data_IF_414974433564
#
_entry.id   IF_414974433564
#
_cell.length_a   1.000
_cell.length_b   1.000
_cell.length_c   1.000
_cell.angle_alpha   90.00
_cell.angle_beta   90.00
_cell.angle_gamma   90.00
#
_symmetry.space_group_name_H-M   'P 1'
#
loop_
_entity.id
_entity.type
_entity.pdbx_description
1 polymer ?
#
# COMPACT_ATOMS: atom_id res chain seq x y z
N UNK A 1 -17.43 -2.43 -25.94
CA UNK A 1 -16.49 -1.12 -25.83
C UNK A 1 -16.99 -0.68 -24.94
N UNK A 2 -16.02 0.02 -24.16
CA UNK A 2 -16.37 0.85 -23.05
C UNK A 2 -16.54 1.76 -23.41
N UNK A 3 -17.63 2.86 -23.19
CA UNK A 3 -18.06 3.80 -23.35
C UNK A 3 -16.87 4.97 -22.75
N UNK A 4 -16.77 6.50 -23.16
CA UNK A 4 -16.21 7.16 -22.59
C UNK A 4 -16.51 7.31 -21.57
N UNK A 5 -15.57 7.46 -20.45
CA UNK A 5 -16.04 7.34 -19.31
C UNK A 5 -16.77 6.43 -18.70
N UNK A 6 -16.81 5.31 -19.26
CA UNK A 6 -17.74 4.31 -18.72
C UNK A 6 -17.12 2.90 -17.95
N UNK A 7 -17.99 2.30 -17.82
CA UNK A 7 -16.85 1.02 -17.29
C UNK A 7 -17.33 -0.55 -18.12
N UNK A 8 -16.25 -0.97 -17.57
CA UNK A 8 -16.47 -2.64 -18.23
C UNK A 8 -16.74 -3.48 -17.46
N UNK A 9 -17.36 -4.96 -17.24
CA UNK A 9 -17.42 -5.34 -16.29
C UNK A 9 -16.88 -6.79 -17.00
N UNK A 10 -15.56 -7.10 -16.50
CA UNK A 10 -15.17 -8.67 -16.77
C UNK A 10 -15.74 -9.71 -16.04
N UNK A 11 -16.64 -10.89 -16.50
CA UNK A 11 -17.30 -11.94 -14.93
C UNK A 11 -16.60 -13.20 -14.91
N UNK A 12 -16.25 -14.14 -14.59
CA UNK A 12 -16.23 -15.46 -14.89
C UNK A 12 -17.32 -16.35 -15.56
N UNK A 13 -18.64 -15.94 -14.75
CA UNK A 13 -19.97 -16.33 -15.14
C UNK A 13 -20.81 -15.01 -15.43
N UNK A 14 -20.86 -14.89 -16.28
CA UNK A 14 -21.90 -13.64 -16.70
C UNK A 14 -23.34 -13.99 -16.15
N UNK A 15 -24.16 -14.81 -16.52
CA UNK A 15 -25.18 -15.18 -16.15
C UNK A 15 -25.31 -14.97 -14.59
N UNK A 16 -24.34 -15.68 -13.59
CA UNK A 16 -24.39 -15.40 -12.19
C UNK A 16 -24.20 -13.81 -11.79
N UNK A 17 -23.29 -13.55 -12.57
CA UNK A 17 -23.27 -11.45 -12.24
C UNK A 17 -24.21 -10.71 -12.94
N UNK A 18 -25.20 -11.21 -13.70
CA UNK A 18 -26.02 -10.78 -14.11
C UNK A 18 -27.45 -11.01 -13.23
N UNK A 19 -27.22 -12.23 -12.37
CA UNK A 19 -28.33 -12.45 -11.41
C UNK A 19 -28.19 -11.26 -10.36
N UNK A 20 -26.54 -11.03 -9.96
CA UNK A 20 -27.08 -10.32 -8.95
C UNK A 20 -26.59 -8.80 -9.25
N UNK A 21 -26.38 -8.75 -9.81
CA UNK A 21 -26.40 -7.45 -10.43
C UNK A 21 -27.05 -6.61 -11.76
N UNK A 22 -28.14 -7.05 -11.64
CA UNK A 22 -29.30 -6.57 -12.63
C UNK A 22 -29.16 -5.42 -13.68
N UNK A 23 -28.19 -4.25 -12.78
CA UNK A 23 -28.37 -3.36 -12.91
C UNK A 23 -26.56 -2.67 -13.96
N UNK A 24 -26.59 -3.62 -13.97
CA UNK A 24 -24.76 -3.45 -15.00
C UNK A 24 -24.89 -4.09 -15.79
N UNK A 25 -25.20 -3.44 -16.84
CA UNK A 25 -25.55 -4.02 -18.43
C UNK A 25 -24.28 -3.81 -18.94
N UNK A 26 -23.25 -3.45 -18.89
CA UNK A 26 -21.69 -3.53 -19.67
C UNK A 26 -21.01 -4.52 -19.34
N UNK A 27 -21.26 -5.87 -19.49
CA UNK A 27 -20.70 -7.22 -18.51
C UNK A 27 -20.65 -8.10 -19.96
N UNK A 28 -18.90 -8.70 -19.88
CA UNK A 28 -18.43 -9.70 -20.83
C UNK A 28 -17.77 -10.54 -19.63
N UNK A 29 -17.32 -11.57 -20.44
CA UNK A 29 -16.57 -12.74 -19.81
C UNK A 29 -16.58 -14.24 -20.27
N UNK A 30 -16.37 -15.12 -19.22
CA UNK A 30 -17.44 -16.12 -19.56
C UNK A 30 -15.95 -17.19 -19.50
N UNK A 31 -14.85 -16.91 -18.72
CA UNK A 31 -13.45 -17.77 -18.51
C UNK A 31 -13.63 -18.97 -17.51
N UNK A 32 -12.93 -19.97 -17.71
CA UNK A 32 -13.55 -21.20 -17.15
C UNK A 32 -12.38 -21.57 -15.43
N UNK A 33 -11.48 -20.84 -15.59
CA UNK A 33 -10.41 -20.51 -14.07
C UNK A 33 -10.63 -19.33 -13.26
N UNK A 34 -10.79 -19.92 -12.16
CA UNK A 34 -10.66 -18.33 -10.76
C UNK A 34 -9.55 -17.64 -10.82
N UNK A 35 -9.35 -16.38 -10.22
CA UNK A 35 -8.69 -15.91 -9.97
C UNK A 35 -8.04 -16.70 -8.67
N UNK A 36 -6.64 -16.09 -8.25
CA UNK A 36 -5.97 -16.84 -7.26
C UNK A 36 -6.03 -16.06 -5.89
N UNK A 37 -6.38 -16.62 -4.79
CA UNK A 37 -6.50 -16.09 -3.61
C UNK A 37 -5.49 -15.44 -2.92
N UNK A 38 -4.26 -16.14 -3.40
CA UNK A 38 -3.01 -15.47 -2.68
C UNK A 38 -2.43 -14.34 -3.36
N UNK A 39 -2.21 -14.24 -5.05
CA UNK A 39 -1.07 -13.21 -6.04
C UNK A 39 -1.48 -13.95 -7.27
N UNK A 40 -1.77 -12.76 -8.00
CA UNK A 40 -2.17 -13.09 -9.33
C UNK A 40 -1.66 -11.64 -10.05
N UNK A 41 -1.42 -11.74 -11.22
CA UNK A 41 -0.86 -10.42 -12.44
C UNK A 41 -2.58 -10.53 -13.52
N UNK A 42 -2.99 -9.54 -13.19
CA UNK A 42 -4.30 -9.17 -14.30
C UNK A 42 -3.73 -8.58 -15.09
N UNK A 43 -3.63 -8.55 -16.68
CA UNK A 43 -3.24 -7.82 -17.64
C UNK A 43 -4.31 -7.68 -18.97
N UNK A 44 -4.24 -6.56 -19.11
CA UNK A 44 -5.23 -5.60 -20.11
C UNK A 44 -4.25 -5.71 -21.13
N UNK A 45 -4.87 -6.23 -22.49
CA UNK A 45 -4.12 -5.85 -23.82
C UNK A 45 -4.48 -5.22 -24.77
N UNK A 46 -4.07 -4.71 -25.56
CA UNK A 46 -5.03 -4.20 -26.98
C UNK A 46 -5.16 -5.04 -27.90
N UNK A 47 -5.73 -5.20 -28.81
CA UNK A 47 -6.19 -5.97 -30.01
C UNK A 47 -5.21 -7.10 -30.95
N UNK A 48 -3.48 -5.68 -30.80
CA UNK A 48 -2.87 -6.31 -30.73
C UNK A 48 -2.05 -7.16 -30.21
N UNK A 49 -2.11 -7.04 -28.93
CA UNK A 49 -1.60 -7.99 -27.88
C UNK A 49 -0.46 -7.33 -27.18
N UNK A 50 -0.31 -5.82 -27.78
CA UNK A 50 0.42 -4.98 -26.07
C UNK A 50 -0.35 -4.68 -24.99
N UNK A 51 0.84 -4.71 -23.92
CA UNK A 51 -0.09 -4.20 -22.88
C UNK A 51 -0.43 -2.86 -22.41
N UNK A 52 -1.30 -2.46 -22.35
CA UNK A 52 -2.07 -1.07 -21.69
C UNK A 52 -1.90 -1.03 -20.44
N UNK A 53 -2.73 -2.22 -19.73
CA UNK A 53 -2.11 -2.06 -17.95
C UNK A 53 -2.08 -3.35 -17.05
N UNK A 54 -1.73 -3.59 -15.89
CA UNK A 54 -1.87 -4.44 -15.12
C UNK A 54 -1.32 -3.84 -13.80
N UNK A 55 -1.94 -5.13 -13.31
CA UNK A 55 -2.13 -5.05 -11.45
C UNK A 55 -1.48 -6.50 -11.09
N UNK A 56 -0.74 -6.57 -10.15
CA UNK A 56 -0.75 -8.18 -9.45
C UNK A 56 -1.03 -7.46 -8.00
N UNK A 57 -2.20 -8.08 -7.37
CA UNK A 57 -2.50 -8.32 -5.99
C UNK A 57 -1.99 -9.39 -5.24
N UNK A 58 -2.07 -9.46 -4.33
CA UNK A 58 -1.73 -10.42 -2.97
C UNK A 58 -3.02 -9.90 -2.04
N UNK A 59 -2.57 -11.25 -1.16
CA UNK A 59 -3.60 -11.08 0.12
C UNK A 59 -2.93 -10.52 1.26
N UNK A 60 -1.77 -10.60 1.23
CA UNK A 60 -0.92 -10.21 2.48
C UNK A 60 -0.41 -8.60 1.97
N UNK A 61 0.63 -8.04 3.06
CA UNK A 61 1.35 -7.09 3.10
C UNK A 61 0.54 -5.76 2.62
N UNK A 62 0.62 -4.87 1.97
CA UNK A 62 0.28 -3.62 1.57
C UNK A 62 -1.52 -3.70 1.27
N UNK A 63 -1.44 -4.97 0.72
CA UNK A 63 -3.13 -5.41 0.37
C UNK A 63 -3.61 -5.67 1.13
N UNK A 64 -2.87 -5.96 2.53
CA UNK A 64 -4.04 -6.12 3.52
C UNK A 64 -3.89 -5.09 4.59
N UNK A 65 -5.37 -5.20 5.43
CA UNK A 65 -5.49 -4.37 6.83
C UNK A 65 -4.04 -4.94 7.73
N UNK A 66 -3.53 -4.52 8.13
CA UNK A 66 -2.77 -4.75 9.45
C UNK A 66 -3.07 -3.87 10.88
N UNK A 67 -3.48 -5.40 11.57
CA UNK A 67 -4.04 -4.71 13.04
C UNK A 67 -3.28 -5.10 14.17
N UNK A 68 -2.58 -4.37 14.74
CA UNK A 68 -1.98 -4.90 15.79
C UNK A 68 -2.56 -6.55 16.67
N UNK A 69 -1.43 -7.34 16.64
CA UNK A 69 -1.60 -8.83 16.62
C UNK A 69 -1.72 -9.10 18.48
N UNK A 70 -1.76 -10.13 19.17
CA UNK A 70 -1.42 -10.29 20.30
C UNK A 70 -0.18 -10.57 20.52
N UNK A 71 0.40 -10.05 21.60
CA UNK A 71 1.51 -9.76 22.54
C UNK A 71 1.94 -11.04 22.43
N UNK A 72 3.61 -11.54 22.08
CA UNK A 72 3.82 -12.73 21.93
C UNK A 72 5.30 -12.31 22.94
N UNK A 73 5.30 -12.66 24.11
CA UNK A 73 6.94 -12.65 24.54
C UNK A 73 7.31 -11.14 24.60
N UNK A 74 6.66 -10.22 24.68
CA UNK A 74 7.19 -9.04 24.90
C UNK A 74 7.16 -7.98 23.09
N UNK A 75 6.37 -8.55 22.18
CA UNK A 75 6.51 -8.24 20.57
C UNK A 75 5.16 -8.49 20.39
N UNK A 76 4.43 -6.57 19.97
CA UNK A 76 3.40 -7.15 19.48
C UNK A 76 3.02 -7.26 17.80
N UNK A 77 2.77 -8.65 17.27
CA UNK A 77 2.91 -9.10 15.79
C UNK A 77 1.82 -7.99 15.24
N UNK A 78 1.48 -8.45 13.64
CA UNK A 78 0.52 -8.22 13.09
C UNK A 78 -0.08 -9.19 12.44
N UNK A 79 -1.34 -8.89 12.83
CA UNK A 79 -2.60 -9.87 12.12
C UNK A 79 -3.29 -9.05 10.82
N UNK A 80 -3.35 -9.90 9.51
CA UNK A 80 -3.47 -9.26 8.36
C UNK A 80 -4.74 -10.00 8.16
N UNK A 81 -5.89 -8.76 8.06
CA UNK A 81 -7.31 -8.55 7.77
C UNK A 81 -7.50 -8.65 6.48
N UNK A 82 -7.83 -9.29 5.63
CA UNK A 82 -8.37 -9.22 4.24
C UNK A 82 -9.42 -8.85 4.01
N UNK A 83 -10.30 -8.37 3.95
CA UNK A 83 -12.16 -8.19 3.63
C UNK A 83 -12.34 -8.51 2.19
N UNK A 84 -11.44 -8.16 1.23
CA UNK A 84 -11.83 -8.57 0.14
C UNK A 84 -11.36 -10.37 -0.66
N UNK A 85 -10.75 -11.00 0.68
CA UNK A 85 -10.17 -12.60 0.67
C UNK A 85 -11.18 -13.33 1.27
N UNK A 86 -12.64 -13.40 0.32
CA UNK A 86 -13.43 -14.20 1.36
C UNK A 86 -14.80 -13.23 2.47
N UNK A 87 -14.53 -11.71 2.63
CA UNK A 87 -14.93 -11.05 3.34
C UNK A 87 -16.09 -10.40 2.92
N UNK A 88 -16.52 -10.94 1.63
CA UNK A 88 -17.59 -9.65 0.79
C UNK A 88 -17.25 -8.64 0.60
N UNK A 89 -16.04 -8.17 0.76
CA UNK A 89 -15.87 -6.73 -0.62
C UNK A 89 -14.62 -7.08 -1.59
N UNK A 90 -14.65 -5.84 -1.95
CA UNK A 90 -13.68 -6.48 -3.01
C UNK A 90 -12.56 -5.09 -3.15
N UNK A 91 -11.13 -5.16 -3.61
CA UNK A 91 -10.12 -4.13 -3.88
C UNK A 91 -10.79 -3.14 -4.97
N UNK A 92 -10.79 -1.95 -4.40
CA UNK A 92 -11.07 -1.02 -5.36
C UNK A 92 -9.81 0.24 -5.70
N UNK A 93 -9.54 0.55 -6.79
CA UNK A 93 -8.42 1.67 -6.88
C UNK A 93 -8.96 2.99 -6.50
N UNK A 94 -8.06 3.49 -5.60
CA UNK A 94 -8.44 4.95 -4.94
C UNK A 94 -8.28 6.25 -5.78
N UNK A 95 -7.07 6.44 -6.71
CA UNK A 95 -7.03 7.13 -7.19
C UNK A 95 -6.46 6.89 -8.99
N UNK A 96 -7.58 6.91 -9.84
CA UNK A 96 -7.44 6.34 -11.33
C UNK A 96 -6.05 7.11 -12.03
N UNK A 97 -5.50 8.06 -11.24
CA UNK A 97 -4.69 8.95 -12.32
C UNK A 97 -3.53 8.52 -11.49
N UNK A 98 -3.18 7.70 -10.12
CA UNK A 98 -2.14 7.85 -9.58
C UNK A 98 -2.10 5.84 -10.09
N UNK A 99 -0.29 5.50 -9.89
CA UNK A 99 0.23 4.41 -10.15
C UNK A 99 -0.51 3.28 -9.33
N UNK A 100 -0.91 2.31 -10.24
CA UNK A 100 -1.96 1.16 -10.23
C UNK A 100 -1.24 -0.11 -9.38
N UNK A 101 -0.13 -0.03 -9.77
CA UNK A 101 0.77 -1.11 -9.41
C UNK A 101 1.47 -1.15 -7.91
N UNK A 102 0.95 -0.34 -6.93
CA UNK A 102 1.19 -0.21 -5.25
C UNK A 102 -0.14 -0.77 -5.04
N UNK A 103 0.07 -1.26 -3.90
CA UNK A 103 -1.17 -1.83 -3.09
C UNK A 103 -1.75 -0.23 -2.12
N UNK A 104 -0.91 0.64 -2.08
CA UNK A 104 -1.29 1.66 -1.10
C UNK A 104 -2.33 2.53 -1.96
N UNK A 105 -2.20 2.38 -3.32
CA UNK A 105 -3.66 2.99 -4.05
C UNK A 105 -5.00 2.23 -4.15
N UNK A 106 -4.94 1.06 -3.39
CA UNK A 106 -5.89 0.19 -3.40
C UNK A 106 -6.80 -0.13 -2.18
N UNK A 107 -7.95 -0.33 -2.04
CA UNK A 107 -8.06 -0.36 -0.51
C UNK A 107 -9.36 -1.30 -1.08
N UNK A 108 -10.13 -1.57 0.84
CA UNK A 108 -11.69 -2.46 0.35
C UNK A 108 -12.34 -1.09 0.48
N UNK A 109 -13.60 -1.96 -0.23
CA UNK A 109 -14.82 -1.42 -1.26
C UNK A 109 -15.51 -1.08 0.38
N UNK A 110 -16.23 -0.05 0.66
CA UNK A 110 -16.81 0.77 1.26
C UNK A 110 -17.92 -0.57 1.62
N UNK A 111 -18.40 -0.54 0.70
CA UNK A 111 -19.94 -1.82 0.95
C UNK A 111 -19.55 -2.94 0.23
N UNK A 112 -20.10 -4.10 0.89
CA UNK A 112 -20.32 -5.42 0.76
C UNK A 112 -20.57 -5.65 -1.08
N UNK A 113 -19.82 -6.46 -1.85
CA UNK A 113 -20.01 -6.93 -3.10
C UNK A 113 -19.06 -6.04 -4.42
N UNK A 114 -18.58 -4.69 -3.37
CA UNK A 114 -18.17 -3.36 -4.42
C UNK A 114 -19.29 -2.60 -5.07
N UNK A 115 -18.53 -1.69 -6.40
CA UNK A 115 -19.40 -1.36 -7.14
C UNK A 115 -19.58 -1.27 -8.22
N UNK A 116 -19.61 -2.55 -9.11
CA UNK A 116 -19.26 -2.99 -10.49
C UNK A 116 -19.96 -1.79 -10.75
N UNK A 117 -19.33 -1.36 -12.00
CA UNK A 117 -20.09 -0.66 -13.61
C UNK A 117 -20.08 0.87 -12.74
N UNK A 118 -19.82 1.28 -11.91
CA UNK A 118 -19.79 2.34 -10.85
C UNK A 118 -18.37 3.11 -9.92
N UNK A 119 -18.01 4.14 -10.43
CA UNK A 119 -17.19 4.93 -9.72
C UNK A 119 -17.07 3.91 -8.27
N UNK A 120 -15.57 3.37 -7.88
CA UNK A 120 -15.14 2.50 -6.89
C UNK A 120 -15.58 3.71 -5.24
N UNK A 121 -16.57 2.77 -4.38
CA UNK A 121 -16.11 3.32 -3.23
C UNK A 121 -15.44 4.18 -2.61
N UNK A 122 -14.10 4.03 -2.60
CA UNK A 122 -13.24 4.34 -1.90
C UNK A 122 -12.72 5.38 -2.57
N UNK A 123 -13.21 6.05 -3.62
CA UNK A 123 -12.45 6.75 -4.80
C UNK A 123 -12.14 8.15 -3.61
N UNK A 124 -10.58 8.77 -4.29
CA UNK A 124 -10.65 9.98 -3.87
C UNK A 124 -9.69 10.72 -4.96
N UNK A 125 -9.71 12.14 -5.16
CA UNK A 125 -8.66 13.31 -5.94
C UNK A 125 -7.58 13.38 -5.37
N UNK A 126 -6.99 12.83 -4.28
CA UNK A 126 -5.63 12.91 -4.04
C UNK A 126 -5.57 11.79 -2.73
N UNK A 127 -4.29 11.11 -2.84
CA UNK A 127 -4.31 9.84 -2.01
C UNK A 127 -2.93 10.43 -1.13
N UNK A 128 -2.56 9.97 0.01
CA UNK A 128 -1.35 9.81 0.75
C UNK A 128 -0.12 9.63 -0.01
N UNK A 129 0.96 10.13 0.04
CA UNK A 129 2.33 9.77 -0.73
C UNK A 129 2.79 8.57 -0.23
N UNK A 130 3.28 7.61 -1.64
CA UNK A 130 3.79 6.11 -1.59
C UNK A 130 4.92 6.27 -0.70
N UNK A 131 4.94 5.12 -0.35
CA UNK A 131 6.25 4.76 0.63
C UNK A 131 6.77 3.29 -0.03
N UNK A 132 8.19 3.16 -0.58
CA UNK A 132 8.79 2.18 -1.15
C UNK A 132 10.12 2.27 -0.28
N UNK A 133 10.85 1.02 -0.77
CA UNK A 133 11.69 0.72 -0.32
C UNK A 133 12.57 1.07 1.22
N UNK A 134 11.63 0.73 2.24
CA UNK A 134 12.29 1.09 3.50
C UNK A 134 13.28 0.30 4.16
N UNK A 135 14.18 0.78 4.70
CA UNK A 135 15.69 -0.27 4.52
C UNK A 135 16.42 0.32 5.83
N UNK A 136 16.96 -0.49 6.63
CA UNK A 136 17.92 0.70 7.34
C UNK A 136 19.15 -0.10 7.11
N UNK A 137 20.49 1.07 7.70
CA UNK A 137 21.76 0.24 7.17
C UNK A 137 22.63 1.21 8.79
N UNK A 138 23.48 0.50 9.22
CA UNK A 138 23.81 -0.75 8.99
C UNK A 138 23.19 -2.17 9.41
N UNK A 139 23.57 -2.87 8.21
CA UNK A 139 21.78 -4.64 8.42
C UNK A 139 21.87 -5.06 10.08
N UNK A 140 23.51 -5.07 10.33
CA UNK A 140 23.89 -5.24 11.62
C UNK A 140 24.36 -4.48 12.34
N UNK A 141 23.30 -3.01 13.36
CA UNK A 141 24.49 -2.24 14.25
C UNK A 141 24.97 -2.90 15.29
N UNK A 142 26.11 -2.16 15.18
CA UNK A 142 27.01 -2.16 16.80
C UNK A 142 26.42 -1.08 17.40
N UNK A 143 26.49 -1.43 18.97
CA UNK A 143 26.03 -0.19 20.12
C UNK A 143 26.53 0.82 19.77
N UNK A 144 27.55 1.17 18.82
CA UNK A 144 28.31 2.98 18.22
C UNK A 144 27.61 2.91 17.06
N UNK A 145 27.10 2.37 16.58
CA UNK A 145 26.37 3.01 15.04
C UNK A 145 25.13 3.32 15.21
N UNK A 146 25.08 4.43 14.63
CA UNK A 146 23.94 5.30 14.17
C UNK A 146 23.04 4.55 13.06
N UNK A 147 22.11 4.41 13.27
CA UNK A 147 20.89 3.72 12.26
C UNK A 147 20.32 4.43 11.44
N UNK A 148 20.59 4.49 10.50
CA UNK A 148 20.07 5.34 8.94
C UNK A 148 18.88 4.28 8.73
N UNK A 149 17.96 4.99 8.73
CA UNK A 149 16.18 4.72 7.97
C UNK A 149 16.06 5.25 6.75
N UNK A 150 15.83 4.67 5.87
CA UNK A 150 15.84 4.91 4.28
C UNK A 150 14.61 4.49 3.73
N UNK A 151 13.96 5.57 3.25
CA UNK A 151 12.96 4.81 2.14
C UNK A 151 12.61 5.87 1.09
N UNK A 152 11.90 5.71 -0.17
CA UNK A 152 11.90 6.39 -1.10
C UNK A 152 10.28 6.56 -0.87
N UNK A 153 10.18 8.08 -1.06
CA UNK A 153 9.00 8.51 -0.80
C UNK A 153 8.59 9.17 -1.85
N UNK A 154 7.52 9.13 -2.30
CA UNK A 154 6.57 9.87 -3.85
C UNK A 154 5.29 10.07 -3.49
N UNK A 155 5.01 11.09 -4.61
CA UNK A 155 3.36 11.78 -4.86
C UNK A 155 3.52 12.08 -6.25
N UNK A 156 2.58 11.48 -6.78
CA UNK A 156 1.63 11.99 -7.89
C UNK A 156 1.28 13.52 -8.23
N UNK A 157 1.17 14.03 -7.35
CA UNK A 157 0.30 15.23 -7.75
C UNK A 157 1.01 16.58 -6.66
N UNK A 158 2.22 16.08 -5.82
CA UNK A 158 2.66 16.68 -5.19
C UNK A 158 4.47 16.74 -5.17
N UNK A 159 5.23 17.80 -5.34
CA UNK A 159 6.59 17.20 -4.90
C UNK A 159 7.12 17.64 -3.57
N UNK A 160 6.13 18.38 -2.61
CA UNK A 160 6.35 18.18 -1.37
C UNK A 160 6.00 17.52 -0.46
N UNK A 161 6.95 16.17 -0.65
CA UNK A 161 6.51 14.68 0.72
C UNK A 161 7.31 15.13 1.47
N UNK A 162 6.92 14.78 2.47
CA UNK A 162 7.17 14.99 4.33
C UNK A 162 7.55 13.42 4.98
N UNK A 163 8.17 13.16 5.13
CA UNK A 163 8.42 11.82 5.99
C UNK A 163 8.99 12.39 7.85
N UNK A 164 8.68 10.87 8.35
CA UNK A 164 8.94 11.16 9.86
C UNK A 164 8.86 9.34 10.14
N UNK A 165 10.22 9.04 10.82
CA UNK A 165 10.49 8.13 11.04
C UNK A 165 9.91 7.89 12.89
N UNK A 166 8.83 7.20 13.13
CA UNK A 166 8.27 6.42 14.37
C UNK A 166 9.12 5.89 15.37
N UNK A 167 9.78 5.80 16.49
CA UNK A 167 10.31 4.92 16.73
C UNK A 167 10.64 4.81 18.19
N UNK A 168 10.64 3.32 18.85
CA UNK A 168 10.68 3.47 20.20
C UNK A 168 11.53 2.01 20.52
N UNK A 169 12.03 1.74 21.76
CA UNK A 169 12.37 0.66 22.37
C UNK A 169 11.29 -0.63 22.63
N UNK A 170 11.26 -1.56 21.94
CA UNK A 170 10.36 -2.63 22.62
C UNK A 170 10.72 -3.15 23.71
N UNK A 171 9.88 -2.54 24.53
CA UNK A 171 9.83 -3.28 25.90
C UNK A 171 8.59 -2.64 26.59
N UNK A 172 8.30 -3.94 28.05
CA UNK A 172 6.77 -3.66 28.44
C UNK A 172 7.23 -2.81 29.77
N UNK A 173 6.41 -1.80 30.11
CA UNK A 173 5.56 -1.58 29.27
C UNK A 173 6.00 -0.98 28.34
N UNK A 174 5.58 -0.74 26.76
CA UNK A 174 5.63 -0.15 25.94
C UNK A 174 5.63 1.70 26.15
N UNK A 175 6.80 2.34 25.82
CA UNK A 175 6.79 3.90 25.91
C UNK A 175 6.35 4.61 24.95
N UNK A 176 6.38 5.75 24.88
CA UNK A 176 5.49 6.58 23.35
C UNK A 176 6.90 6.27 22.63
N UNK A 177 6.35 6.29 21.17
CA UNK A 177 7.34 6.81 20.00
C UNK A 177 8.15 7.77 19.75
N UNK A 178 9.07 8.22 20.00
CA UNK A 178 10.18 8.81 19.68
C UNK A 178 9.71 9.58 17.78
N UNK A 179 9.92 11.12 17.52
CA UNK A 179 9.88 11.13 16.33
C UNK A 179 10.87 11.89 15.58
N UNK A 180 11.61 11.24 14.24
CA UNK A 180 12.38 11.87 13.85
C UNK A 180 11.92 12.26 12.48
N UNK A 181 11.92 13.37 11.83
CA UNK A 181 12.14 13.84 10.79
C UNK A 181 13.08 12.91 9.89
N UNK A 182 12.80 12.52 8.70
CA UNK A 182 13.43 12.13 7.27
C UNK A 182 13.65 13.54 6.55
N UNK A 183 14.72 13.35 5.99
CA UNK A 183 15.61 14.84 4.89
C UNK A 183 15.64 13.92 3.46
N UNK A 184 15.28 14.81 2.92
CA UNK A 184 15.76 14.89 1.01
C UNK A 184 16.71 15.98 0.40
N UNK A 185 17.55 16.72 1.64
CA UNK A 185 18.61 17.72 0.94
C UNK A 185 19.81 17.34 1.35
N UNK A 186 20.46 16.15 1.39
CA UNK A 186 22.15 16.05 0.78
C UNK A 186 22.86 16.01 2.63
N UNK A 187 22.10 16.06 3.25
CA UNK A 187 22.44 16.47 4.84
C UNK A 187 21.85 15.00 5.48
N UNK A 188 22.80 15.17 6.27
CA UNK A 188 22.12 14.64 8.01
C UNK A 188 21.96 12.59 7.67
N UNK A 189 22.89 12.58 6.84
CA UNK A 189 22.69 11.05 6.59
C UNK A 189 21.94 10.82 5.24
N UNK A 190 21.71 11.74 4.76
CA UNK A 190 21.16 11.84 2.77
C UNK A 190 22.54 11.86 2.30
N UNK A 191 22.27 11.46 1.00
CA UNK A 191 23.31 11.52 0.42
C UNK A 191 23.37 12.47 -0.98
N UNK A 192 21.86 12.26 -1.64
CA UNK A 192 21.67 13.19 -2.48
C UNK A 192 20.68 13.77 -2.42
N UNK A 193 20.36 15.29 -2.55
CA UNK A 193 19.29 16.15 -2.18
C UNK A 193 18.08 16.05 -2.93
N UNK A 194 16.88 15.41 -3.15
CA UNK A 194 15.49 15.68 -3.99
C UNK A 194 15.96 14.59 -5.38
N UNK A 195 16.93 13.55 -4.64
CA UNK A 195 16.65 11.82 -5.26
C UNK A 195 15.29 11.01 -4.67
N UNK A 196 14.08 12.04 -3.79
CA UNK A 196 13.03 10.98 -2.89
C UNK A 196 13.68 10.05 -1.95
N UNK A 197 14.83 9.77 -1.72
CA UNK A 197 14.89 8.80 -0.97
C UNK A 197 15.35 9.60 0.48
N UNK A 198 14.56 9.79 0.77
CA UNK A 198 14.23 10.23 2.60
C UNK A 198 14.94 9.75 3.23
N UNK A 199 16.09 10.39 4.31
CA UNK A 199 16.93 9.28 5.72
C UNK A 199 16.48 10.23 6.71
N UNK A 200 16.77 9.16 7.32
CA UNK A 200 16.27 9.66 9.50
C UNK A 200 17.19 8.99 9.37
N UNK A 201 18.07 9.79 10.80
CA UNK A 201 19.35 9.33 11.51
C UNK A 201 18.39 8.94 12.70
N UNK A 202 18.72 7.30 13.50
CA UNK A 202 18.24 7.04 14.60
C UNK A 202 19.32 6.49 15.69
N UNK A 203 19.48 6.89 16.79
CA UNK A 203 20.74 7.11 18.20
C UNK A 203 21.10 5.93 17.91
N UNK A 204 22.34 5.59 18.25
CA UNK A 204 23.10 3.93 18.72
C UNK A 204 22.27 3.75 20.03
N UNK A 205 22.51 2.40 20.14
CA UNK A 205 21.55 1.42 20.96
C UNK A 205 22.32 0.77 21.53
N UNK A 206 22.22 0.41 23.26
CA UNK A 206 23.28 -1.22 23.76
C UNK A 206 22.85 -2.52 22.60
N UNK A 207 23.96 -3.56 23.28
CA UNK A 207 23.47 -4.72 22.29
C UNK A 207 22.27 -5.41 22.79
N UNK A 208 21.61 -6.02 22.03
CA UNK A 208 20.12 -6.62 22.51
C UNK A 208 18.65 -5.68 22.65
N UNK A 209 19.44 -4.28 22.27
CA UNK A 209 17.72 -3.40 22.25
C UNK A 209 17.09 -3.80 20.69
N UNK A 210 15.79 -4.08 21.12
CA UNK A 210 15.06 -4.00 19.54
C UNK A 210 14.37 -2.97 19.71
N UNK A 211 14.47 -2.39 18.85
CA UNK A 211 13.79 -1.10 18.17
C UNK A 211 12.45 -1.26 17.24
N UNK A 212 11.84 -0.87 17.53
CA UNK A 212 9.97 -0.73 16.52
C UNK A 212 10.41 0.52 15.79
N UNK A 213 10.01 0.35 14.37
CA UNK A 213 10.44 1.68 13.25
C UNK A 213 9.27 1.72 13.12
N UNK A 214 8.26 2.88 12.40
CA UNK A 214 7.41 3.32 11.22
C UNK A 214 7.45 4.02 10.46
N UNK A 215 7.65 4.28 9.17
CA UNK A 215 7.90 5.78 8.56
C UNK A 215 6.20 5.92 7.93
N UNK A 216 6.03 6.80 8.05
CA UNK A 216 5.38 8.00 7.57
C UNK A 216 5.51 8.96 6.78
N UNK A 217 4.67 9.25 5.52
CA UNK A 217 4.86 10.18 4.44
C UNK A 217 3.22 10.89 4.53
N UNK A 218 3.58 12.17 4.79
CA UNK A 218 2.65 13.46 4.29
C UNK A 218 3.21 14.18 2.63
N UNK A 219 1.73 14.50 2.38
CA UNK A 219 1.81 15.81 1.37
C UNK A 219 1.69 16.90 2.51
N UNK A 220 1.01 17.98 1.79
CA UNK A 220 0.39 18.83 2.65
C UNK A 220 -1.72 18.72 3.18
N UNK A 221 -1.83 17.74 2.24
CA UNK A 221 -3.12 17.27 2.62
C UNK A 221 -3.47 15.69 3.06
N UNK A 222 -2.79 15.03 2.96
CA UNK A 222 -2.82 13.51 3.30
C UNK A 222 -1.89 12.99 3.63
N UNK A 223 -2.23 11.97 4.22
CA UNK A 223 -0.82 11.11 5.41
C UNK A 223 -1.06 9.93 5.44
#
# INVERSE_FOLDING_TARGET
>A
SIPNQGYLVVAADEAVFRARYPEVTNVTGGWQEGLSNRRETIRLLDHTGNEIDRVTYADDGDWALRRPGLDDQGHTGWIWANPADGGGRTLELRNQHSRNDLAQNWAHSITEGGTPGAPNSVREVNIAPFIEGVSHHPAVPTPRDLVLIRAHLSDDLSSAVHGVVYHRVSARPSGPFAITPMRDDGLGGDEVAQDNIHTAVLPARPEGTVVEVCVEASDRTQT
#
